data_IF_687449257446
#
_entry.id   IF_687449257446
#
_cell.length_a   1.000
_cell.length_b   1.000
_cell.length_c   1.000
_cell.angle_alpha   90.00
_cell.angle_beta   90.00
_cell.angle_gamma   90.00
#
_symmetry.space_group_name_H-M   'P 1'
#
loop_
_entity.id
_entity.type
_entity.pdbx_description
1 polymer ?
#
# COMPACT_ATOMS: atom_id res chain seq x y z
N UNK A 1 -4.50 -1.77 -18.84
CA UNK A 1 -2.89 -1.83 -18.62
C UNK A 1 -2.73 -1.93 -16.74
N UNK A 2 -1.87 -3.12 -16.52
CA UNK A 2 -1.82 -3.65 -15.34
C UNK A 2 -0.62 -2.78 -14.54
N UNK A 3 -0.44 -2.24 -13.47
CA UNK A 3 0.59 -1.87 -12.49
C UNK A 3 1.16 -2.55 -11.72
N UNK A 4 2.67 -2.21 -11.90
CA UNK A 4 3.47 -3.42 -10.87
C UNK A 4 4.14 -2.08 -10.05
N UNK A 5 4.42 -2.39 -9.14
CA UNK A 5 5.26 -2.05 -7.94
C UNK A 5 6.41 -2.57 -7.41
N UNK A 6 7.58 -2.69 -7.76
CA UNK A 6 8.58 -3.36 -7.35
C UNK A 6 9.14 -2.70 -6.23
N UNK A 7 9.02 -2.96 -5.16
CA UNK A 7 9.90 -2.36 -3.55
C UNK A 7 11.13 -2.77 -3.70
N UNK A 8 12.35 -2.47 -3.30
CA UNK A 8 13.38 -3.06 -3.28
C UNK A 8 14.03 -2.60 -1.67
N UNK A 9 14.76 -3.44 -1.17
CA UNK A 9 15.40 -3.09 0.14
C UNK A 9 16.92 -2.25 0.35
N UNK A 10 17.20 -1.94 -0.98
CA UNK A 10 18.36 -1.12 -1.21
C UNK A 10 19.44 -1.74 -1.11
N UNK A 11 19.96 -3.20 -1.73
CA UNK A 11 21.14 -3.72 -1.47
C UNK A 11 22.23 -3.22 -2.39
N UNK A 12 23.19 -3.04 -1.64
CA UNK A 12 24.47 -2.73 -2.15
C UNK A 12 24.98 -3.60 -2.86
N UNK A 13 24.87 -3.00 -4.55
CA UNK A 13 25.97 -3.91 -5.38
C UNK A 13 27.41 -4.63 -4.87
N UNK A 14 28.01 -5.38 -4.74
CA UNK A 14 29.27 -5.77 -4.36
C UNK A 14 29.95 -5.46 -5.50
N UNK A 15 30.61 -4.39 -4.80
CA UNK A 15 31.78 -4.35 -6.47
C UNK A 15 32.87 -5.33 -6.04
N UNK A 16 32.97 -5.97 -7.14
CA UNK A 16 33.69 -7.49 -6.92
C UNK A 16 35.26 -6.98 -7.15
N UNK A 17 36.09 -7.41 -5.53
CA UNK A 17 37.46 -6.81 -5.63
C UNK A 17 37.46 -8.26 -4.68
N UNK A 18 37.00 -9.65 -4.54
CA UNK A 18 37.96 -10.35 -4.17
C UNK A 18 37.47 -12.29 -4.60
N UNK A 19 38.53 -12.57 -5.22
CA UNK A 19 38.65 -14.07 -5.18
C UNK A 19 38.41 -15.40 -3.92
N UNK A 20 37.69 -16.20 -4.37
CA UNK A 20 37.36 -16.92 -3.34
C UNK A 20 36.15 -18.26 -3.30
N UNK A 21 36.33 -19.28 -2.88
CA UNK A 21 35.48 -20.49 -2.76
C UNK A 21 33.94 -19.84 -2.36
N UNK A 22 33.61 -19.05 -1.35
CA UNK A 22 32.60 -18.90 -0.60
C UNK A 22 31.52 -17.85 -2.13
N UNK A 23 32.08 -17.52 -2.94
CA UNK A 23 31.14 -16.87 -4.35
C UNK A 23 30.91 -18.00 -4.58
N UNK A 24 31.26 -19.25 -4.99
CA UNK A 24 30.47 -20.21 -5.25
C UNK A 24 28.70 -20.78 -4.78
N UNK A 25 28.60 -20.53 -3.25
CA UNK A 25 27.67 -20.95 -2.65
C UNK A 25 26.41 -19.85 -2.79
N UNK A 26 27.60 -17.80 -2.63
CA UNK A 26 26.69 -17.53 -2.66
C UNK A 26 26.05 -17.04 -3.94
N UNK A 27 26.75 -17.26 -5.00
CA UNK A 27 26.20 -17.45 -6.60
C UNK A 27 25.30 -17.86 -7.00
N UNK A 28 24.74 -19.11 -6.31
CA UNK A 28 24.38 -20.32 -6.58
C UNK A 28 22.84 -19.92 -5.72
N UNK A 29 22.79 -19.21 -4.85
CA UNK A 29 21.48 -18.46 -4.04
C UNK A 29 21.11 -16.74 -4.99
N UNK A 30 22.19 -16.29 -5.48
CA UNK A 30 22.02 -15.02 -6.34
C UNK A 30 21.17 -14.99 -7.44
N UNK A 31 21.56 -16.51 -8.17
CA UNK A 31 21.51 -16.50 -10.27
C UNK A 31 19.45 -16.53 -9.98
N UNK A 32 19.17 -17.58 -8.59
CA UNK A 32 17.64 -17.81 -8.48
C UNK A 32 17.09 -16.83 -7.83
N UNK A 33 17.36 -15.56 -7.43
CA UNK A 33 16.72 -14.43 -7.08
C UNK A 33 17.28 -13.10 -7.16
N UNK A 34 17.73 -12.95 -8.43
CA UNK A 34 18.18 -11.87 -8.84
C UNK A 34 17.25 -10.87 -8.95
N UNK A 35 17.11 -9.83 -8.22
CA UNK A 35 15.91 -8.74 -8.51
C UNK A 35 16.48 -7.80 -9.82
N UNK A 36 17.59 -7.32 -9.97
CA UNK A 36 18.31 -7.56 -11.61
C UNK A 36 17.51 -7.83 -12.55
N UNK A 37 17.87 -9.34 -12.86
CA UNK A 37 16.83 -10.17 -13.93
C UNK A 37 15.43 -9.79 -13.80
N UNK A 38 15.00 -9.94 -12.83
CA UNK A 38 13.36 -9.53 -12.86
C UNK A 38 12.78 -8.34 -13.21
N UNK A 39 14.05 -7.19 -12.78
CA UNK A 39 13.93 -5.82 -12.89
C UNK A 39 13.81 -5.45 -15.01
N UNK A 40 15.17 -5.79 -15.42
CA UNK A 40 15.44 -5.57 -16.67
C UNK A 40 14.01 -6.59 -17.41
N UNK A 41 13.23 -7.50 -17.29
CA UNK A 41 12.28 -8.18 -17.82
C UNK A 41 11.09 -7.29 -17.63
N UNK A 42 11.03 -6.53 -16.46
CA UNK A 42 9.65 -5.66 -16.38
C UNK A 42 9.96 -4.34 -16.97
N UNK A 43 11.08 -4.59 -17.45
CA UNK A 43 11.14 -2.91 -18.17
C UNK A 43 11.02 -2.87 -19.82
N UNK A 44 11.26 -4.15 -20.30
CA UNK A 44 11.26 -4.73 -21.30
C UNK A 44 9.30 -5.05 -21.54
N UNK A 45 8.78 -5.32 -20.85
CA UNK A 45 7.36 -5.51 -20.78
C UNK A 45 6.47 -3.87 -20.44
N UNK A 46 7.03 -3.17 -19.71
CA UNK A 46 6.60 -1.56 -19.86
C UNK A 46 7.26 -0.69 -20.94
N UNK A 47 8.34 -1.00 -21.66
CA UNK A 47 8.45 -0.64 -23.66
C UNK A 47 7.66 -1.35 -24.11
N UNK A 48 7.06 -2.61 -23.99
CA UNK A 48 6.19 -3.34 -24.87
C UNK A 48 4.53 -2.63 -24.41
N UNK A 49 4.53 -2.00 -23.94
CA UNK A 49 3.58 -1.51 -23.42
C UNK A 49 2.41 -2.20 -22.58
N UNK A 50 3.20 -3.39 -22.03
CA UNK A 50 2.22 -4.77 -21.15
C UNK A 50 1.75 -4.26 -19.88
N UNK A 51 2.57 -3.28 -19.27
CA UNK A 51 2.61 -2.54 -17.94
C UNK A 51 2.64 -1.44 -17.86
N UNK A 52 2.37 -0.46 -16.59
CA UNK A 52 3.51 0.51 -16.25
C UNK A 52 4.05 -0.17 -14.75
N UNK A 53 5.20 0.18 -14.73
CA UNK A 53 6.31 -0.44 -13.88
C UNK A 53 6.89 0.56 -13.03
N UNK A 54 6.91 0.37 -11.95
CA UNK A 54 7.72 1.33 -10.53
C UNK A 54 8.53 0.52 -10.12
N UNK A 55 10.10 0.71 -10.10
CA UNK A 55 11.13 0.51 -8.95
C UNK A 55 11.60 1.04 -8.23
N UNK A 56 10.59 1.19 -7.27
CA UNK A 56 11.02 2.02 -5.72
C UNK A 56 12.38 0.89 -4.94
N UNK A 57 13.66 1.70 -5.89
CA UNK A 57 15.13 1.22 -5.32
C UNK A 57 15.45 2.07 -5.05
N UNK A 58 16.66 2.17 -4.46
CA UNK A 58 18.27 3.08 -4.53
C UNK A 58 18.93 1.99 -4.80
N UNK A 59 19.42 2.10 -6.57
CA UNK A 59 19.87 0.68 -6.83
C UNK A 59 21.30 1.22 -7.18
N UNK A 60 21.70 2.48 -6.84
CA UNK A 60 23.33 2.95 -6.82
C UNK A 60 23.90 3.15 -5.40
N UNK A 61 23.42 3.54 -4.80
CA UNK A 61 24.08 3.61 -2.89
C UNK A 61 23.82 2.42 -2.36
N UNK A 62 22.93 2.01 -1.98
CA UNK A 62 22.39 1.07 -1.18
C UNK A 62 21.99 1.54 0.58
N UNK A 63 21.70 0.74 0.89
CA UNK A 63 21.46 1.30 2.94
C UNK A 63 22.72 1.29 3.62
N UNK A 64 23.51 0.04 3.17
CA UNK A 64 24.81 -0.08 3.67
C UNK A 64 24.51 -0.93 5.06
N UNK A 65 23.43 -1.64 4.89
CA UNK A 65 23.00 -2.22 6.36
C UNK A 65 23.16 -3.91 6.17
N UNK A 66 23.73 -4.10 6.64
CA UNK A 66 23.46 -6.49 6.70
C UNK A 66 22.04 -6.50 6.62
N UNK A 67 21.96 -7.79 6.46
CA UNK A 67 20.76 -8.10 6.52
C UNK A 67 20.44 -8.69 8.03
N UNK A 68 21.42 -9.41 8.58
CA UNK A 68 21.30 -9.51 10.31
C UNK A 68 21.17 -8.51 10.82
N UNK A 69 21.93 -7.24 10.22
CA UNK A 69 22.07 -6.01 11.35
C UNK A 69 21.16 -5.79 12.31
N UNK A 70 21.52 -6.03 13.84
CA UNK A 70 20.67 -5.42 14.46
C UNK A 70 21.11 -4.48 15.54
N UNK A 71 21.38 -3.26 15.56
CA UNK A 71 22.16 -2.55 16.38
C UNK A 71 21.16 -1.52 17.12
N UNK A 72 21.14 -1.29 18.34
CA UNK A 72 21.81 -2.26 19.64
C UNK A 72 21.03 -3.48 19.46
N UNK A 73 21.56 -4.26 19.66
CA UNK A 73 20.93 -5.76 19.80
C UNK A 73 19.66 -5.84 20.49
N UNK A 74 19.46 -4.64 21.72
CA UNK A 74 17.97 -4.52 22.05
C UNK A 74 16.85 -4.47 21.49
N UNK A 75 17.32 -3.25 20.50
CA UNK A 75 16.25 -2.65 20.12
C UNK A 75 16.31 -1.75 18.85
N UNK A 76 17.41 -2.15 18.30
CA UNK A 76 17.67 -1.59 16.57
C UNK A 76 17.63 -0.19 16.49
N UNK A 77 17.75 0.80 17.49
CA UNK A 77 17.12 2.03 16.66
C UNK A 77 18.76 2.43 16.35
N UNK A 78 19.50 2.20 16.60
CA UNK A 78 20.92 2.56 15.15
C UNK A 78 20.45 2.07 13.87
N UNK A 79 20.41 0.60 13.77
CA UNK A 79 19.71 0.43 12.52
C UNK A 79 18.63 1.14 11.79
N UNK A 80 17.54 1.37 12.35
CA UNK A 80 16.18 1.98 12.08
C UNK A 80 16.77 3.54 11.77
N UNK A 81 17.20 3.94 12.45
CA UNK A 81 17.74 5.20 11.90
C UNK A 81 18.48 5.39 10.98
N UNK A 82 19.68 4.36 10.62
CA UNK A 82 20.46 4.35 9.52
C UNK A 82 19.30 3.97 8.34
N UNK A 83 18.69 3.30 8.77
CA UNK A 83 17.87 2.49 7.66
C UNK A 83 16.76 4.03 6.84
N UNK A 84 16.39 4.91 8.03
CA UNK A 84 15.51 6.42 7.91
C UNK A 84 16.49 7.08 7.10
N UNK A 85 17.18 7.50 7.91
CA UNK A 85 18.58 8.47 6.71
C UNK A 85 19.15 8.01 5.37
N UNK A 86 19.24 7.11 5.36
CA UNK A 86 19.30 6.76 4.08
C UNK A 86 18.33 6.89 3.13
N UNK A 87 16.50 6.58 3.22
CA UNK A 87 15.97 6.50 2.83
C UNK A 87 15.49 7.97 2.80
N UNK A 88 15.32 8.95 3.81
CA UNK A 88 14.84 10.13 3.67
C UNK A 88 16.30 11.05 2.45
N UNK A 89 17.31 10.54 2.17
CA UNK A 89 18.71 10.99 1.34
C UNK A 89 18.14 10.54 0.12
N UNK A 90 17.68 9.05 -0.36
CA UNK A 90 17.48 8.54 -1.66
C UNK A 90 16.05 9.14 -1.84
N UNK A 91 15.01 9.94 -1.16
CA UNK A 91 13.76 10.54 -1.60
C UNK A 91 14.28 12.24 -1.59
N UNK A 92 15.93 12.29 -1.42
CA UNK A 92 15.84 13.59 -2.05
C UNK A 92 16.85 13.66 -3.30
N UNK A 93 16.99 12.94 -3.84
CA UNK A 93 17.56 12.57 -5.16
C UNK A 93 16.49 12.99 -6.07
N UNK A 94 16.84 13.54 -7.38
CA UNK A 94 16.15 14.09 -8.17
C UNK A 94 15.60 12.74 -9.13
N UNK A 95 14.04 13.37 -9.42
CA UNK A 95 12.82 12.29 -9.70
C UNK A 95 12.82 11.39 -9.30
N UNK A 96 12.74 11.22 -7.63
CA UNK A 96 12.45 9.84 -6.65
C UNK A 96 10.85 10.47 -6.19
N UNK A 97 10.89 11.60 -5.90
CA UNK A 97 9.57 11.99 -5.02
C UNK A 97 8.58 12.07 -6.51
N UNK A 98 8.65 12.45 -7.53
CA UNK A 98 8.10 12.21 -8.82
C UNK A 98 7.22 11.08 -9.01
N UNK A 99 8.33 10.23 -9.16
CA UNK A 99 8.25 8.86 -9.51
C UNK A 99 7.33 7.86 -8.32
N UNK A 100 7.76 8.55 -6.75
CA UNK A 100 6.45 7.97 -5.68
C UNK A 100 4.91 8.66 -5.96
N UNK A 101 4.81 9.69 -6.90
CA UNK A 101 3.52 11.08 -6.66
C UNK A 101 2.43 10.32 -8.37
N UNK A 102 3.34 10.19 -9.00
CA UNK A 102 2.95 9.22 -10.19
C UNK A 102 2.72 8.00 -10.17
N UNK A 103 3.37 6.70 -9.31
CA UNK A 103 2.80 5.84 -8.99
C UNK A 103 1.82 5.85 -8.33
N UNK A 104 1.76 6.76 -6.65
CA UNK A 104 0.33 6.75 -6.37
C UNK A 104 -0.52 7.39 -6.98
N UNK A 105 -0.73 8.26 -8.16
CA UNK A 105 -1.81 8.22 -8.36
C UNK A 105 -2.42 7.63 -9.63
N UNK A 106 -1.26 6.75 -10.02
CA UNK A 106 -1.76 5.59 -10.88
C UNK A 106 -2.56 4.48 -10.37
N UNK A 107 -1.86 4.20 -8.93
CA UNK A 107 -2.64 3.36 -7.97
C UNK A 107 -4.15 4.00 -7.57
N UNK A 108 -4.25 5.18 -6.90
CA UNK A 108 -5.45 5.82 -6.84
C UNK A 108 -6.71 5.62 -8.00
N UNK A 109 -5.72 5.85 -9.38
CA UNK A 109 -6.54 5.76 -10.79
C UNK A 109 -7.00 4.48 -10.69
N UNK A 110 -6.77 3.65 -10.78
CA UNK A 110 -6.83 2.29 -10.40
C UNK A 110 -7.93 1.71 -9.65
N UNK A 111 -7.86 2.20 -8.36
CA UNK A 111 -8.47 2.47 -7.17
C UNK A 111 -10.13 2.58 -7.07
N UNK A 112 -10.00 3.86 -7.89
CA UNK A 112 -10.93 4.69 -8.55
C UNK A 112 -11.88 3.93 -9.68
N UNK A 113 -10.97 3.47 -10.29
CA UNK A 113 -11.74 2.56 -12.06
C UNK A 113 -12.43 1.20 -11.28
N UNK A 114 -12.20 0.35 -10.19
CA UNK A 114 -12.70 -0.37 -9.60
C UNK A 114 -13.79 -0.32 -8.51
N UNK A 115 -14.11 1.05 -8.54
CA UNK A 115 -15.44 1.32 -7.71
C UNK A 115 -16.78 1.12 -8.53
N UNK A 116 -16.96 0.24 -9.29
CA UNK A 116 -17.90 0.14 -9.93
C UNK A 116 -19.14 -0.60 -9.74
N UNK A 117 -18.97 -1.35 -8.39
CA UNK A 117 -20.03 -1.99 -7.68
C UNK A 117 -20.01 -1.57 -5.67
N UNK A 118 -20.89 -1.70 -5.32
CA UNK A 118 -20.76 -1.54 -3.90
C UNK A 118 -19.83 -1.86 -2.64
N UNK A 119 -19.60 -3.26 -3.31
CA UNK A 119 -18.68 -4.44 -2.55
C UNK A 119 -17.42 -3.59 -3.07
N UNK A 120 -16.87 -3.39 -4.12
CA UNK A 120 -15.44 -2.81 -4.44
C UNK A 120 -15.27 -1.56 -4.29
N UNK A 121 -16.43 -0.26 -3.92
CA UNK A 121 -16.80 0.95 -3.28
C UNK A 121 -15.98 0.43 -1.91
N UNK A 122 -17.00 -0.25 -0.90
CA UNK A 122 -16.54 -0.83 0.28
C UNK A 122 -14.77 -1.13 0.19
N UNK A 123 -14.46 -2.00 0.07
CA UNK A 123 -13.00 -2.45 -0.04
C UNK A 123 -12.23 -1.30 -0.22
N UNK A 124 -12.71 -0.34 -1.29
CA UNK A 124 -11.88 0.65 -2.13
C UNK A 124 -11.90 2.10 -1.40
N UNK A 125 -12.83 1.67 -0.19
CA UNK A 125 -12.84 3.42 0.20
C UNK A 125 -12.18 2.81 1.64
N UNK A 126 -12.25 1.32 2.17
CA UNK A 126 -12.30 0.87 3.30
C UNK A 126 -13.37 1.96 4.20
N UNK A 127 -14.70 1.69 3.82
CA UNK A 127 -16.42 2.20 4.05
C UNK A 127 -17.42 1.39 4.43
N UNK A 128 -17.48 1.30 5.28
CA UNK A 128 -18.79 0.86 5.74
C UNK A 128 -20.22 1.78 6.49
N UNK A 129 -21.29 1.00 6.55
CA UNK A 129 -22.54 1.62 7.01
C UNK A 129 -22.52 0.79 8.46
N UNK A 130 -23.08 2.08 9.41
CA UNK A 130 -23.52 1.39 10.69
C UNK A 130 -24.81 1.98 10.73
N UNK A 131 -26.13 1.57 10.58
CA UNK A 131 -27.24 1.91 10.73
C UNK A 131 -27.30 2.59 12.41
N UNK A 132 -27.64 4.19 12.06
CA UNK A 132 -27.73 5.06 13.50
C UNK A 132 -29.14 5.62 13.35
N UNK A 133 -29.98 5.25 12.40
CA UNK A 133 -31.23 5.50 12.40
C UNK A 133 -32.26 5.39 13.39
N UNK A 134 -33.32 5.96 14.22
CA UNK A 134 -34.11 6.14 15.22
C UNK A 134 -34.98 5.13 14.69
N UNK A 135 -35.23 4.40 16.05
CA UNK A 135 -36.09 2.93 15.87
C UNK A 135 -35.40 1.69 15.22
N UNK A 136 -33.70 1.58 14.65
CA UNK A 136 -33.54 0.48 13.84
C UNK A 136 -33.54 -0.65 14.50
N UNK A 137 -34.03 -1.35 14.00
CA UNK A 137 -33.86 -3.13 14.82
C UNK A 137 -32.54 -3.12 14.81
N UNK A 138 -32.37 -3.50 16.55
CA UNK A 138 -30.36 -3.79 16.84
C UNK A 138 -30.22 -5.37 16.98
N UNK A 139 -30.30 -5.22 15.45
CA UNK A 139 -29.63 -7.18 14.95
C UNK A 139 -28.21 -6.47 14.52
N UNK A 140 -27.30 -7.91 14.88
CA UNK A 140 -26.10 -8.07 14.22
C UNK A 140 -25.50 -7.63 13.42
N UNK A 141 -26.18 -7.86 12.41
CA UNK A 141 -26.98 -7.98 11.45
C UNK A 141 -26.82 -6.65 10.57
N UNK A 142 -27.07 -5.22 11.54
CA UNK A 142 -27.16 -3.79 10.49
C UNK A 142 -25.67 -3.41 10.79
N UNK A 143 -24.54 -3.96 11.03
CA UNK A 143 -23.50 -3.65 10.96
C UNK A 143 -22.78 -3.60 9.61
N UNK A 144 -21.84 -3.25 9.32
CA UNK A 144 -20.58 -3.60 8.44
C UNK A 144 -21.27 -3.88 6.81
N UNK A 145 -22.36 -2.99 6.78
CA UNK A 145 -23.32 -3.03 5.57
C UNK A 145 -22.56 -2.36 4.17
N UNK A 146 -22.04 -2.52 2.98
CA UNK A 146 -21.90 -1.22 2.13
C UNK A 146 -23.17 -1.08 1.63
N UNK A 147 -23.04 0.17 0.74
CA UNK A 147 -23.94 1.01 0.03
C UNK A 147 -24.98 0.41 -0.11
N UNK A 148 -25.13 -0.69 -1.18
CA UNK A 148 -25.98 -0.97 -1.68
C UNK A 148 -27.13 -1.96 -0.19
N UNK A 149 -26.17 -2.40 0.65
CA UNK A 149 -27.15 -3.69 1.53
C UNK A 149 -27.37 -2.36 2.37
N UNK A 150 -27.06 -1.71 2.83
CA UNK A 150 -27.26 -0.11 3.92
C UNK A 150 -28.53 0.40 2.96
N UNK A 151 -28.86 0.68 1.81
CA UNK A 151 -29.99 1.28 0.92
C UNK A 151 -30.91 0.25 1.24
N UNK A 152 -30.75 -1.07 1.04
CA UNK A 152 -31.67 -1.84 1.36
C UNK A 152 -32.42 -2.48 2.78
N UNK A 153 -31.38 -2.18 3.51
CA UNK A 153 -31.94 -2.32 5.05
C UNK A 153 -32.69 -0.73 5.64
N UNK A 154 -32.21 0.17 4.65
CA UNK A 154 -33.39 1.45 5.10
C UNK A 154 -34.75 1.43 4.35
N UNK A 155 -34.55 0.81 3.23
CA UNK A 155 -36.18 0.62 2.89
C UNK A 155 -37.05 -0.34 3.54
N UNK A 156 -36.48 -1.34 3.71
CA UNK A 156 -37.08 -2.72 4.64
C UNK A 156 -37.44 -2.91 6.03
N UNK A 157 -36.67 -1.77 6.67
CA UNK A 157 -36.29 -1.82 8.20
C UNK A 157 -36.69 -0.37 8.60
N UNK A 158 -36.85 0.51 7.88
CA UNK A 158 -37.04 1.92 8.37
C UNK A 158 -38.05 2.68 7.35
N UNK A 159 -39.05 3.44 7.70
CA UNK A 159 -39.76 4.20 6.59
C UNK A 159 -39.01 5.93 6.59
N UNK A 160 -39.34 6.46 5.44
CA UNK A 160 -38.83 7.44 5.24
C UNK A 160 -38.75 8.61 6.39
N UNK A 161 -39.89 8.96 7.12
CA UNK A 161 -39.99 9.91 8.58
C UNK A 161 -38.66 9.49 9.55
N UNK A 162 -38.29 7.91 9.49
CA UNK A 162 -37.16 7.55 10.62
C UNK A 162 -36.07 8.26 10.28
N UNK A 163 -35.69 8.61 9.28
CA UNK A 163 -34.39 9.30 8.50
C UNK A 163 -34.34 10.63 7.81
N UNK A 164 -35.64 11.24 8.20
CA UNK A 164 -35.59 12.79 7.99
C UNK A 164 -36.28 13.25 6.56
N UNK A 165 -36.59 11.77 5.75
CA UNK A 165 -36.85 11.74 4.28
C UNK A 165 -35.77 11.66 3.19
N UNK A 166 -34.75 11.85 3.66
CA UNK A 166 -33.60 12.14 2.98
C UNK A 166 -32.41 10.51 2.97
N UNK A 167 -32.04 9.94 2.00
CA UNK A 167 -31.54 8.73 1.87
C UNK A 167 -30.27 9.27 1.79
N UNK A 168 -29.88 10.14 1.33
CA UNK A 168 -28.68 10.61 1.01
C UNK A 168 -27.98 11.39 2.66
N UNK A 169 -28.43 11.81 3.34
CA UNK A 169 -28.09 12.33 4.75
C UNK A 169 -28.20 11.03 5.73
N UNK A 170 -29.46 9.69 5.61
CA UNK A 170 -28.82 8.80 6.49
C UNK A 170 -27.30 7.85 5.62
N UNK A 171 -27.14 8.00 4.73
CA UNK A 171 -25.98 7.49 4.22
C UNK A 171 -25.01 8.28 4.43
N UNK A 172 -24.56 9.64 4.90
CA UNK A 172 -23.89 10.05 5.65
C UNK A 172 -23.47 10.23 7.18
N UNK A 173 -24.59 10.50 7.55
CA UNK A 173 -24.09 10.02 9.09
C UNK A 173 -23.99 8.42 9.35
N UNK A 174 -24.78 7.84 8.88
CA UNK A 174 -24.32 6.43 9.07
C UNK A 174 -23.07 5.49 8.51
N UNK A 175 -22.11 6.31 7.75
CA UNK A 175 -20.94 6.11 7.11
C UNK A 175 -19.93 5.90 8.09
N UNK A 176 -18.74 5.01 8.35
CA UNK A 176 -17.79 4.68 8.84
C UNK A 176 -16.99 4.46 7.63
N UNK A 177 -15.52 5.67 8.06
CA UNK A 177 -14.71 5.04 7.45
C UNK A 177 -13.53 4.51 8.30
N UNK A 178 -12.81 3.56 7.74
CA UNK A 178 -11.62 3.07 8.56
C UNK A 178 -10.73 4.44 8.68
N UNK A 179 -10.41 5.10 9.78
CA UNK A 179 -8.91 5.59 9.91
C UNK A 179 -8.14 4.76 10.26
N UNK A 180 -7.20 4.59 9.41
CA UNK A 180 -5.37 4.34 9.61
C UNK A 180 -5.01 4.94 11.10
N UNK A 181 -4.59 4.00 12.02
CA UNK A 181 -4.26 4.75 13.38
C UNK A 181 -3.08 6.09 12.51
N UNK A 182 -3.10 6.71 12.83
CA UNK A 182 -2.16 7.73 13.25
C UNK A 182 -1.17 7.21 13.93
N UNK A 183 0.25 7.69 13.31
CA UNK A 183 1.09 7.02 14.36
C UNK A 183 0.91 8.23 15.34
N UNK A 184 0.64 7.79 16.92
CA UNK A 184 0.94 8.78 18.01
C UNK A 184 2.32 9.81 17.43
N UNK A 185 2.77 10.52 17.69
CA UNK A 185 3.39 11.49 17.58
C UNK A 185 4.50 11.25 18.69
N UNK A 186 5.42 10.58 18.53
CA UNK A 186 6.53 9.96 19.21
C UNK A 186 6.94 11.30 20.47
N UNK A 187 6.87 10.70 21.50
CA UNK A 187 7.12 12.21 22.54
C UNK A 187 8.94 13.03 22.32
#
# INVERSE_FOLDING_TARGET
MPVLVSIGTARQKDEDQGEGALRLIKRGLNLLGDPGIVHERMQQDEENERCFYYRLNDDDDGARVEMDEWKPRRDGSETRTKMREHFDTWLQKEGVKDMFMDCAEHLVRLRRIRMKTPRWERFALVQYFVCQVANCPKDRDNQWLDKGDFENHLRREHREEDYEGSLDRALDMCRRKWRYRSRAASP
#
